data_IF_548618981407
#
_entry.id   IF_548618981407
#
_cell.length_a   1.000
_cell.length_b   1.000
_cell.length_c   1.000
_cell.angle_alpha   90.00
_cell.angle_beta   90.00
_cell.angle_gamma   90.00
#
_symmetry.space_group_name_H-M   'P 1'
#
loop_
_entity.id
_entity.type
_entity.pdbx_description
1 polymer ?
#
# COMPACT_ATOMS: atom_id res chain seq x y z
N UNK A 1 -102.94 -80.37 52.67
CA UNK A 1 -103.69 -81.95 52.84
C UNK A 1 -104.89 -81.87 52.04
N UNK A 2 -104.09 -83.14 50.73
CA UNK A 2 -105.06 -83.50 49.69
C UNK A 2 -105.90 -84.49 50.32
N UNK A 3 -107.49 -83.36 50.18
CA UNK A 3 -108.75 -84.30 50.30
C UNK A 3 -108.92 -84.94 49.25
N UNK A 4 -108.38 -86.70 48.87
CA UNK A 4 -109.23 -87.45 48.04
C UNK A 4 -110.88 -87.60 47.84
N UNK A 5 -110.94 -86.97 47.02
CA UNK A 5 -112.36 -86.37 46.78
C UNK A 5 -113.00 -87.82 45.43
N UNK A 6 -112.87 -89.03 45.79
CA UNK A 6 -113.89 -89.93 45.28
C UNK A 6 -114.69 -89.56 44.05
N UNK A 7 -113.14 -90.10 42.93
CA UNK A 7 -113.72 -90.14 41.57
C UNK A 7 -114.75 -90.98 41.50
N UNK A 8 -116.11 -91.42 42.03
CA UNK A 8 -117.06 -92.20 41.98
C UNK A 8 -118.17 -91.24 41.03
N UNK A 9 -117.87 -90.10 39.90
CA UNK A 9 -118.72 -89.86 39.50
C UNK A 9 -119.21 -90.35 38.32
N UNK A 10 -120.69 -90.99 37.97
CA UNK A 10 -121.59 -91.72 37.40
C UNK A 10 -121.16 -92.79 37.38
N UNK A 11 -122.18 -93.99 37.86
CA UNK A 11 -121.95 -95.40 37.28
C UNK A 11 -122.32 -95.50 35.96
N UNK A 12 -121.14 -95.68 35.24
CA UNK A 12 -121.27 -96.16 33.79
C UNK A 12 -122.30 -97.18 33.50
N UNK A 13 -123.48 -96.94 32.93
CA UNK A 13 -123.72 -98.62 32.16
C UNK A 13 -124.45 -99.30 33.53
N UNK A 14 -125.40 -99.34 33.88
CA UNK A 14 -126.11 -100.41 34.85
C UNK A 14 -127.18 -101.15 33.56
N UNK A 15 -126.97 -102.54 33.66
CA UNK A 15 -128.23 -103.18 32.57
C UNK A 15 -129.14 -103.33 33.27
N UNK A 16 -130.18 -102.71 32.61
CA UNK A 16 -131.38 -102.91 33.13
C UNK A 16 -131.93 -104.30 32.95
N UNK A 17 -133.32 -105.35 33.84
CA UNK A 17 -133.88 -105.65 33.03
C UNK A 17 -134.85 -105.96 32.04
N UNK A 18 -134.81 -106.38 31.14
CA UNK A 18 -135.86 -106.66 30.27
C UNK A 18 -136.90 -107.49 30.35
N UNK A 19 -138.20 -106.46 30.51
CA UNK A 19 -139.60 -107.64 30.42
C UNK A 19 -139.77 -107.87 28.43
N UNK A 20 -141.09 -108.20 28.79
CA UNK A 20 -141.32 -109.17 27.28
C UNK A 20 -141.06 -108.29 26.02
N UNK A 21 -141.39 -106.77 26.24
CA UNK A 21 -140.92 -105.75 25.25
C UNK A 21 -140.31 -104.07 25.88
N UNK A 22 -139.33 -104.11 26.71
CA UNK A 22 -138.68 -103.17 27.08
C UNK A 22 -137.93 -103.32 28.63
N UNK A 23 -137.43 -102.30 29.35
CA UNK A 23 -137.29 -101.84 30.22
C UNK A 23 -138.25 -102.02 31.23
N UNK A 24 -137.93 -102.32 32.65
CA UNK A 24 -138.56 -102.29 33.86
C UNK A 24 -138.92 -100.45 34.00
N UNK A 25 -140.47 -100.44 34.28
CA UNK A 25 -140.45 -98.84 34.69
C UNK A 25 -140.18 -98.25 35.79
N UNK A 26 -140.35 -99.22 36.79
CA UNK A 26 -140.16 -98.87 38.08
C UNK A 26 -138.40 -98.53 38.54
N UNK A 27 -137.82 -99.91 38.20
CA UNK A 27 -136.46 -99.53 38.01
C UNK A 27 -135.86 -98.12 37.48
N UNK A 28 -136.55 -97.92 36.56
CA UNK A 28 -136.11 -96.11 35.88
C UNK A 28 -136.19 -95.39 36.62
N UNK A 29 -137.57 -95.32 36.87
CA UNK A 29 -137.83 -94.80 37.98
C UNK A 29 -137.13 -94.32 39.23
N UNK A 30 -136.94 -94.85 40.07
CA UNK A 30 -136.04 -95.17 41.13
C UNK A 30 -134.83 -94.27 40.92
N UNK A 31 -134.23 -95.22 39.69
CA UNK A 31 -133.08 -94.22 39.31
C UNK A 31 -132.83 -93.03 38.73
N UNK A 32 -133.74 -92.70 37.94
CA UNK A 32 -134.47 -91.24 37.75
C UNK A 32 -134.18 -90.27 38.91
N UNK A 33 -134.82 -91.28 40.23
CA UNK A 33 -135.00 -90.26 41.38
C UNK A 33 -133.93 -90.11 42.21
N UNK A 34 -132.82 -91.42 42.19
CA UNK A 34 -131.38 -91.26 42.37
C UNK A 34 -130.55 -90.23 42.03
N UNK A 35 -130.44 -90.61 40.94
CA UNK A 35 -130.10 -89.58 39.87
C UNK A 35 -130.38 -87.87 40.31
N UNK A 36 -131.47 -88.22 40.55
CA UNK A 36 -131.69 -86.35 40.51
C UNK A 36 -131.16 -85.71 42.01
N UNK A 37 -131.45 -86.81 43.36
CA UNK A 37 -130.74 -86.74 44.49
C UNK A 37 -129.21 -86.18 44.88
N UNK A 38 -128.64 -87.36 43.38
CA UNK A 38 -127.14 -86.92 43.22
C UNK A 38 -126.92 -85.74 42.76
N UNK A 39 -127.36 -85.20 41.98
CA UNK A 39 -127.60 -83.85 41.01
C UNK A 39 -128.02 -82.93 42.03
N UNK A 40 -128.97 -83.16 42.87
CA UNK A 40 -129.03 -81.75 43.82
C UNK A 40 -127.74 -81.75 45.00
N UNK A 41 -127.70 -82.99 45.04
CA UNK A 41 -126.09 -82.56 46.09
C UNK A 41 -124.90 -82.26 45.97
N UNK A 42 -124.23 -82.79 44.38
CA UNK A 42 -123.21 -82.20 43.29
C UNK A 42 -124.12 -80.36 43.51
N UNK A 43 -125.17 -79.95 42.82
CA UNK A 43 -125.06 -78.76 42.47
C UNK A 43 -125.17 -77.76 44.21
N UNK A 44 -125.38 -78.35 45.14
CA UNK A 44 -125.54 -78.17 46.52
C UNK A 44 -123.92 -78.03 46.82
N UNK A 45 -123.46 -79.05 46.68
CA UNK A 45 -121.70 -79.20 46.82
C UNK A 45 -121.04 -77.83 45.95
N UNK A 46 -120.98 -77.95 45.04
CA UNK A 46 -120.87 -77.12 43.92
C UNK A 46 -120.74 -75.34 44.57
N UNK A 47 -122.50 -75.17 44.52
CA UNK A 47 -122.66 -73.95 45.32
C UNK A 47 -122.13 -73.75 46.65
N UNK A 48 -121.74 -74.55 47.51
CA UNK A 48 -120.95 -74.44 48.77
C UNK A 48 -119.37 -74.28 48.23
N UNK A 49 -119.04 -74.79 47.50
CA UNK A 49 -117.19 -74.32 46.84
C UNK A 49 -117.27 -73.76 46.37
N UNK A 50 -118.19 -72.63 45.69
CA UNK A 50 -118.21 -71.85 44.89
C UNK A 50 -118.20 -70.47 45.94
N UNK A 51 -119.60 -70.95 46.85
CA UNK A 51 -119.49 -69.81 48.17
C UNK A 51 -118.05 -69.41 48.75
N UNK A 52 -116.90 -70.78 48.78
CA UNK A 52 -115.87 -70.79 49.51
C UNK A 52 -114.31 -70.04 48.63
N UNK A 53 -114.42 -70.42 47.55
CA UNK A 53 -113.66 -69.93 46.63
C UNK A 53 -113.79 -68.27 46.76
N UNK A 54 -115.55 -67.97 46.34
CA UNK A 54 -115.43 -66.20 46.81
C UNK A 54 -115.33 -65.46 48.08
N UNK A 55 -115.20 -66.69 48.85
CA UNK A 55 -114.32 -66.14 50.23
C UNK A 55 -113.14 -65.83 49.85
N UNK A 56 -112.24 -67.14 49.77
CA UNK A 56 -110.75 -67.01 49.80
C UNK A 56 -110.27 -66.11 48.93
N UNK A 57 -111.32 -65.58 47.49
CA UNK A 57 -110.76 -65.06 46.48
C UNK A 57 -111.15 -63.11 47.50
N UNK A 58 -111.86 -62.90 47.99
CA UNK A 58 -112.28 -61.72 48.90
C UNK A 58 -111.17 -61.70 49.55
N UNK A 59 -110.73 -62.46 50.82
CA UNK A 59 -109.66 -62.46 51.46
C UNK A 59 -108.20 -62.58 50.97
N UNK A 60 -107.55 -63.01 49.69
CA UNK A 60 -106.76 -63.05 48.84
C UNK A 60 -106.52 -61.47 48.40
N UNK A 61 -107.60 -60.81 48.37
CA UNK A 61 -107.21 -59.61 47.59
C UNK A 61 -107.40 -59.00 48.56
N UNK A 62 -108.18 -58.86 49.80
CA UNK A 62 -107.62 -58.27 51.15
C UNK A 62 -106.15 -58.16 51.83
N UNK A 63 -105.30 -59.66 51.66
CA UNK A 63 -103.98 -59.80 52.02
C UNK A 63 -103.38 -59.18 50.84
N UNK A 64 -103.43 -59.16 49.35
CA UNK A 64 -102.94 -58.52 48.69
C UNK A 64 -102.57 -57.22 48.68
N UNK A 65 -104.02 -56.51 48.78
CA UNK A 65 -104.12 -54.77 49.39
C UNK A 65 -103.45 -54.23 50.73
N UNK A 66 -103.03 -55.32 51.49
CA UNK A 66 -102.61 -55.18 52.47
C UNK A 66 -100.78 -55.28 52.51
N UNK A 67 -100.57 -56.63 51.80
CA UNK A 67 -99.21 -56.20 50.97
C UNK A 67 -99.15 -55.46 50.38
N UNK A 68 -99.67 -54.66 49.64
CA UNK A 68 -99.77 -53.11 48.32
C UNK A 68 -99.33 -52.23 49.28
N UNK A 69 -99.98 -52.20 50.55
CA UNK A 69 -99.81 -50.86 50.97
C UNK A 69 -98.23 -51.23 51.95
N UNK A 70 -97.97 -52.22 52.81
CA UNK A 70 -96.67 -52.87 53.21
C UNK A 70 -95.70 -52.16 52.55
N UNK A 71 -95.63 -52.73 51.18
CA UNK A 71 -94.81 -52.38 50.40
C UNK A 71 -94.22 -50.91 49.87
N UNK A 72 -95.66 -50.31 49.63
CA UNK A 72 -95.45 -48.62 49.51
C UNK A 72 -94.99 -48.25 50.81
N UNK A 73 -95.03 -48.37 52.00
CA UNK A 73 -94.69 -48.29 52.87
C UNK A 73 -92.78 -48.09 52.98
N UNK A 74 -92.95 -49.48 52.57
CA UNK A 74 -91.01 -49.92 52.58
C UNK A 74 -90.47 -48.27 51.64
N UNK A 75 -91.61 -48.54 50.17
CA UNK A 75 -90.60 -47.97 49.59
C UNK A 75 -90.45 -46.45 49.70
N UNK A 76 -91.53 -46.12 50.86
CA UNK A 76 -91.65 -44.48 51.08
C UNK A 76 -90.17 -44.41 52.22
N UNK A 77 -90.16 -45.87 52.99
CA UNK A 77 -89.04 -45.50 54.21
C UNK A 77 -87.48 -46.08 53.20
N UNK A 78 -87.46 -46.39 52.30
CA UNK A 78 -86.43 -46.50 51.46
C UNK A 78 -85.48 -45.67 50.86
N UNK A 79 -86.60 -44.28 50.34
CA UNK A 79 -85.96 -43.12 49.67
C UNK A 79 -85.40 -42.54 51.17
N UNK A 80 -84.06 -42.01 50.35
CA UNK A 80 -82.87 -41.63 51.13
C UNK A 80 -83.70 -40.04 51.80
N UNK A 81 -83.16 -39.68 53.00
CA UNK A 81 -83.82 -38.56 53.60
C UNK A 81 -83.06 -37.42 52.33
N UNK A 82 -84.08 -36.18 51.92
CA UNK A 82 -83.78 -35.75 51.65
C UNK A 82 -83.45 -34.46 52.39
N UNK A 83 -83.77 -33.99 53.70
CA UNK A 83 -83.65 -33.19 54.39
C UNK A 83 -83.54 -33.73 56.05
N UNK A 84 -82.59 -32.89 56.49
CA UNK A 84 -81.97 -33.53 57.69
C UNK A 84 -83.40 -33.69 59.07
N UNK A 85 -84.46 -32.41 58.81
CA UNK A 85 -85.42 -32.90 59.39
C UNK A 85 -86.23 -34.08 59.39
N UNK A 86 -86.17 -34.64 58.47
CA UNK A 86 -86.60 -36.40 57.77
C UNK A 86 -85.63 -37.57 58.77
N UNK A 87 -84.37 -37.17 59.41
CA UNK A 87 -83.72 -38.14 60.17
C UNK A 87 -83.59 -38.21 61.44
N UNK A 88 -83.44 -39.21 62.34
CA UNK A 88 -83.68 -39.37 63.66
C UNK A 88 -82.83 -38.23 64.42
N UNK A 89 -83.50 -37.43 66.01
CA UNK A 89 -82.33 -36.38 66.32
C UNK A 89 -81.31 -36.99 66.43
N UNK A 90 -80.58 -38.02 67.09
CA UNK A 90 -79.56 -38.55 67.39
C UNK A 90 -78.78 -38.28 65.73
N UNK A 91 -79.17 -38.57 64.53
CA UNK A 91 -78.78 -38.82 63.15
C UNK A 91 -78.77 -37.36 62.82
N UNK A 92 -79.49 -36.11 62.91
CA UNK A 92 -79.58 -34.82 62.47
C UNK A 92 -77.99 -34.15 63.66
N UNK A 93 -77.93 -34.45 64.84
CA UNK A 93 -76.91 -33.89 65.57
C UNK A 93 -75.62 -34.81 65.67
N UNK A 94 -75.63 -35.83 64.65
CA UNK A 94 -73.95 -36.16 64.18
C UNK A 94 -73.60 -35.78 62.68
N UNK A 95 -74.78 -35.32 61.75
CA UNK A 95 -74.57 -34.25 60.73
C UNK A 95 -74.49 -32.73 60.83
N UNK A 96 -74.98 -32.52 61.98
CA UNK A 96 -74.36 -31.23 62.00
C UNK A 96 -73.11 -30.80 62.78
N UNK A 97 -72.65 -31.89 63.71
CA UNK A 97 -71.45 -31.94 64.18
C UNK A 97 -70.27 -32.23 63.20
N UNK A 98 -70.67 -33.05 61.84
CA UNK A 98 -70.00 -33.25 60.94
C UNK A 98 -69.58 -32.01 60.40
N UNK A 99 -70.97 -31.43 59.66
CA UNK A 99 -71.09 -30.43 59.15
C UNK A 99 -69.70 -29.19 59.82
N UNK A 100 -70.40 -28.89 61.33
CA UNK A 100 -69.19 -28.03 62.22
C UNK A 100 -67.70 -28.30 61.69
N UNK A 101 -67.44 -29.68 62.01
CA UNK A 101 -66.20 -30.69 61.52
C UNK A 101 -65.57 -30.29 60.28
N UNK A 102 -66.36 -30.29 59.14
CA UNK A 102 -65.46 -30.43 57.94
C UNK A 102 -65.64 -28.55 57.72
N UNK A 103 -66.59 -27.44 58.03
CA UNK A 103 -66.52 -25.98 58.18
C UNK A 103 -65.04 -25.84 59.25
N UNK A 104 -64.96 -26.36 60.13
CA UNK A 104 -63.52 -26.59 60.86
C UNK A 104 -62.05 -27.12 60.05
N UNK A 105 -62.38 -27.77 59.37
CA UNK A 105 -61.46 -28.55 58.75
C UNK A 105 -60.84 -27.29 57.31
N UNK A 106 -62.41 -27.05 56.53
CA UNK A 106 -61.89 -26.12 55.71
C UNK A 106 -61.17 -24.41 55.85
N UNK A 107 -61.86 -24.39 57.02
CA UNK A 107 -61.12 -22.81 57.68
C UNK A 107 -59.67 -22.64 58.54
N UNK A 108 -59.39 -23.92 58.84
CA UNK A 108 -58.27 -24.52 59.15
C UNK A 108 -57.23 -24.89 57.52
N UNK A 109 -57.37 -25.53 56.67
CA UNK A 109 -57.43 -25.37 55.45
C UNK A 109 -56.92 -23.76 55.00
N UNK A 110 -57.71 -23.17 54.94
CA UNK A 110 -57.87 -22.04 53.83
C UNK A 110 -56.54 -21.26 54.72
N UNK A 111 -56.87 -21.07 56.34
CA UNK A 111 -55.83 -20.37 57.01
C UNK A 111 -54.64 -20.55 56.93
N UNK A 112 -54.15 -21.97 56.95
CA UNK A 112 -52.74 -22.90 56.72
C UNK A 112 -52.41 -22.56 54.86
N UNK A 113 -52.88 -22.05 54.16
CA UNK A 113 -52.60 -21.91 52.49
C UNK A 113 -52.34 -20.37 52.50
N UNK A 114 -53.89 -19.60 53.20
CA UNK A 114 -53.45 -18.03 52.67
C UNK A 114 -52.07 -18.03 53.91
N UNK A 115 -51.61 -18.39 55.06
CA UNK A 115 -50.68 -18.51 55.75
C UNK A 115 -48.66 -18.78 54.46
N UNK A 116 -49.20 -20.18 53.76
CA UNK A 116 -48.30 -20.21 52.59
C UNK A 116 -47.68 -19.35 51.55
N UNK A 117 -49.49 -18.71 51.44
CA UNK A 117 -49.23 -17.70 50.22
C UNK A 117 -48.45 -16.45 50.62
N UNK A 118 -49.13 -16.50 51.65
CA UNK A 118 -48.53 -14.83 52.38
C UNK A 118 -46.80 -15.37 52.06
N UNK A 119 -46.41 -16.16 52.82
CA UNK A 119 -44.86 -16.42 53.37
C UNK A 119 -44.37 -16.30 51.40
N UNK A 120 -44.83 -16.79 50.82
CA UNK A 120 -44.40 -17.43 49.53
C UNK A 120 -43.73 -16.01 48.45
N UNK A 121 -45.18 -15.23 48.74
CA UNK A 121 -45.50 -13.55 48.14
C UNK A 121 -44.52 -12.67 49.21
N UNK A 122 -44.43 -12.80 50.18
CA UNK A 122 -43.32 -12.15 51.01
C UNK A 122 -42.02 -12.33 50.29
N UNK A 123 -41.77 -13.73 50.19
CA UNK A 123 -40.33 -13.99 49.66
C UNK A 123 -40.02 -13.67 48.09
N UNK A 124 -40.91 -13.64 47.63
CA UNK A 124 -40.87 -13.50 45.85
C UNK A 124 -40.88 -11.99 46.34
N UNK A 125 -41.77 -10.94 46.95
CA UNK A 125 -41.41 -9.49 46.85
C UNK A 125 -39.57 -9.71 47.24
N UNK A 126 -39.46 -9.95 48.25
CA UNK A 126 -37.83 -9.34 49.11
C UNK A 126 -36.81 -9.89 47.90
N UNK A 127 -37.36 -11.09 47.07
CA UNK A 127 -36.12 -11.33 45.47
C UNK A 127 -36.57 -10.39 44.95
N UNK A 128 -37.29 -10.34 44.20
CA UNK A 128 -37.68 -9.15 43.59
C UNK A 128 -36.88 -7.67 43.77
N UNK A 129 -37.19 -7.04 45.26
CA UNK A 129 -36.42 -6.21 45.72
C UNK A 129 -34.84 -6.35 45.23
N UNK A 130 -34.33 -6.79 45.66
CA UNK A 130 -32.62 -7.98 45.90
C UNK A 130 -32.23 -7.48 44.26
N UNK A 131 -33.18 -8.01 43.45
CA UNK A 131 -32.96 -7.60 41.69
C UNK A 131 -32.71 -6.51 41.41
N UNK A 132 -34.02 -5.58 41.88
CA UNK A 132 -34.20 -4.42 41.62
C UNK A 132 -32.87 -3.59 41.99
N UNK A 133 -32.42 -3.62 43.08
CA UNK A 133 -31.37 -2.89 43.57
C UNK A 133 -30.47 -3.44 43.53
N UNK A 134 -29.90 -4.61 43.12
CA UNK A 134 -28.68 -5.57 42.00
C UNK A 134 -28.23 -4.58 40.38
N UNK A 135 -29.62 -4.63 39.84
CA UNK A 135 -30.20 -3.93 38.58
C UNK A 135 -29.38 -2.02 38.49
N UNK A 136 -29.81 -1.67 39.67
CA UNK A 136 -29.73 -0.18 39.59
C UNK A 136 -27.93 -0.32 40.28
N UNK A 137 -27.72 -0.60 41.18
CA UNK A 137 -26.25 -0.71 41.15
C UNK A 137 -25.16 -1.51 40.17
N UNK A 138 -25.55 -2.02 39.33
CA UNK A 138 -25.48 -2.45 38.23
C UNK A 138 -25.09 -0.79 37.08
N UNK A 139 -25.88 -0.57 37.16
CA UNK A 139 -26.42 0.71 35.78
C UNK A 139 -25.50 1.72 37.11
N UNK A 140 -25.26 1.81 38.00
CA UNK A 140 -24.06 3.21 38.46
C UNK A 140 -23.10 2.76 38.17
N UNK A 141 -22.68 1.19 38.64
CA UNK A 141 -21.09 1.05 37.98
C UNK A 141 -20.75 0.64 36.42
N UNK A 142 -22.39 0.57 35.59
CA UNK A 142 -21.63 0.97 34.14
C UNK A 142 -21.61 2.51 34.09
N UNK A 143 -22.12 3.05 34.42
CA UNK A 143 -22.33 4.71 34.43
C UNK A 143 -20.77 5.01 34.93
N UNK A 144 -20.19 4.77 36.07
CA UNK A 144 -19.41 5.28 36.66
C UNK A 144 -17.81 4.30 35.85
N UNK A 145 -17.59 3.38 35.26
CA UNK A 145 -16.93 3.07 34.21
C UNK A 145 -16.87 4.06 32.91
N UNK A 146 -18.11 3.89 32.53
CA UNK A 146 -17.84 4.66 31.05
C UNK A 146 -17.56 6.09 31.29
N UNK A 147 -17.78 7.28 32.67
CA UNK A 147 -16.85 8.23 32.97
C UNK A 147 -15.42 7.91 33.06
N UNK A 148 -15.30 6.97 33.74
CA UNK A 148 -13.56 6.58 33.95
C UNK A 148 -13.21 6.51 32.72
N UNK A 149 -13.67 5.43 31.89
CA UNK A 149 -12.81 5.33 30.28
C UNK A 149 -12.97 7.15 29.47
N UNK A 150 -13.66 7.32 29.58
CA UNK A 150 -14.08 8.51 28.89
C UNK A 150 -13.11 9.76 29.60
N UNK A 151 -12.88 9.96 30.54
CA UNK A 151 -11.98 10.53 31.14
C UNK A 151 -10.74 9.87 30.58
N UNK A 152 -10.35 8.56 30.60
CA UNK A 152 -9.24 8.19 30.43
C UNK A 152 -8.51 8.71 28.79
N UNK A 153 -9.64 8.77 28.07
CA UNK A 153 -9.82 8.99 26.87
C UNK A 153 -9.69 10.54 26.48
N UNK A 154 -10.11 11.43 27.39
CA UNK A 154 -9.76 12.81 27.54
C UNK A 154 -8.54 13.11 27.78
N UNK A 155 -7.88 12.37 28.51
CA UNK A 155 -6.47 12.91 29.09
C UNK A 155 -5.37 12.27 28.54
N UNK A 156 -5.65 11.18 27.84
CA UNK A 156 -4.86 10.56 26.69
C UNK A 156 -4.96 11.48 25.08
N UNK A 157 -6.09 12.04 24.65
CA UNK A 157 -6.51 12.78 23.37
C UNK A 157 -5.77 13.76 24.18
N UNK A 158 -5.55 14.91 25.12
CA UNK A 158 -4.92 15.75 25.19
C UNK A 158 -3.60 15.31 25.55
N UNK A 159 -2.69 14.76 25.82
CA UNK A 159 -1.31 14.22 25.93
C UNK A 159 -0.87 13.89 24.07
N UNK A 160 -1.34 13.67 23.81
CA UNK A 160 -1.25 13.05 22.39
C UNK A 160 -1.85 14.57 21.44
N UNK A 161 -2.36 15.41 22.06
CA UNK A 161 -2.20 16.89 21.19
C UNK A 161 -1.37 17.54 21.82
N UNK A 162 -1.03 17.72 22.85
CA UNK A 162 0.64 18.18 23.53
C UNK A 162 1.73 17.78 22.70
N UNK A 163 1.93 16.23 22.51
CA UNK A 163 3.07 15.54 22.46
C UNK A 163 3.09 16.23 20.92
N UNK A 164 2.05 16.12 20.33
CA UNK A 164 1.95 16.48 18.40
C UNK A 164 2.35 17.91 18.34
N UNK A 165 1.69 18.91 19.19
CA UNK A 165 2.19 20.47 19.58
C UNK A 165 3.82 20.50 19.35
N UNK A 166 3.91 19.98 20.64
CA UNK A 166 5.66 19.72 20.76
C UNK A 166 6.69 19.83 19.64
N UNK A 167 6.31 18.33 19.11
CA UNK A 167 6.73 17.57 17.73
C UNK A 167 6.86 18.67 16.45
N UNK A 168 5.80 19.41 16.25
CA UNK A 168 5.62 20.55 15.41
C UNK A 168 6.40 21.56 15.58
N UNK A 169 6.66 21.99 16.95
CA UNK A 169 7.31 22.93 17.04
C UNK A 169 8.79 22.78 16.63
N UNK A 170 9.26 21.46 17.49
CA UNK A 170 10.80 21.18 17.57
C UNK A 170 10.81 20.51 15.77
N UNK A 171 10.20 20.62 15.02
CA UNK A 171 10.27 20.10 13.40
C UNK A 171 10.67 21.66 13.28
N UNK A 172 9.69 22.64 13.31
CA UNK A 172 10.09 24.09 12.80
C UNK A 172 11.64 24.67 13.42
N UNK A 173 11.51 24.39 14.98
CA UNK A 173 12.85 24.53 15.05
C UNK A 173 14.17 24.00 14.62
N UNK A 174 14.22 22.78 14.06
CA UNK A 174 14.91 21.68 13.33
C UNK A 174 15.29 22.43 11.94
N UNK A 175 13.96 22.97 11.23
CA UNK A 175 14.27 23.73 10.11
C UNK A 175 14.60 24.52 10.15
N UNK A 176 14.65 25.50 11.09
CA UNK A 176 14.94 27.11 10.90
C UNK A 176 16.51 26.73 11.18
N UNK A 177 16.93 26.06 12.47
CA UNK A 177 18.43 26.15 12.52
C UNK A 177 19.19 25.04 11.46
N UNK A 178 18.85 24.12 10.21
CA UNK A 178 18.69 23.99 9.25
C UNK A 178 19.20 24.40 8.23
N UNK A 179 17.98 25.77 8.28
CA UNK A 179 18.14 26.94 7.31
C UNK A 179 19.47 27.71 7.26
N UNK A 180 19.02 28.07 8.93
CA UNK A 180 20.21 29.11 9.32
C UNK A 180 21.85 28.71 8.96
N UNK A 181 21.67 27.24 9.14
CA UNK A 181 23.35 26.66 8.65
C UNK A 181 23.57 26.47 7.13
N UNK A 182 22.54 26.48 6.57
CA UNK A 182 22.92 26.48 4.85
C UNK A 182 23.04 27.83 4.46
N UNK A 183 22.42 28.78 5.01
CA UNK A 183 22.59 30.32 4.70
C UNK A 183 24.19 30.46 5.25
N UNK A 184 24.72 30.01 6.42
CA UNK A 184 25.78 30.36 6.74
C UNK A 184 27.45 29.64 5.88
N UNK A 185 26.68 28.20 5.36
CA UNK A 185 28.00 27.48 4.63
C UNK A 185 27.87 28.35 3.22
N UNK A 186 26.38 28.49 2.47
CA UNK A 186 26.43 29.15 1.71
C UNK A 186 27.54 30.31 1.60
N UNK A 187 26.72 31.42 2.76
CA UNK A 187 27.88 32.81 3.01
C UNK A 187 29.53 32.82 2.95
N UNK A 188 30.17 31.57 3.69
CA UNK A 188 31.28 31.10 4.01
C UNK A 188 32.11 30.57 2.35
N UNK A 189 30.94 29.45 1.98
CA UNK A 189 31.53 29.04 0.28
C UNK A 189 32.10 30.32 -0.90
N UNK A 190 30.53 31.24 -0.41
CA UNK A 190 30.63 32.75 -1.63
C UNK A 190 31.75 33.38 -1.10
N UNK A 191 32.02 33.63 0.07
CA UNK A 191 33.10 34.73 0.48
C UNK A 191 34.23 33.72 0.29
N UNK A 192 34.87 32.33 0.29
CA UNK A 192 35.97 31.95 -0.13
C UNK A 192 36.31 31.50 -1.42
N UNK A 193 35.31 31.56 -2.23
CA UNK A 193 35.39 30.91 -3.63
C UNK A 193 35.76 32.59 -4.16
N UNK A 194 35.15 33.75 -3.83
CA UNK A 194 35.45 35.18 -4.06
C UNK A 194 36.69 35.59 -3.49
N UNK A 195 37.53 35.25 -2.32
CA UNK A 195 39.01 35.27 -1.99
C UNK A 195 39.65 34.75 -3.03
N UNK A 196 39.06 33.38 -3.36
CA UNK A 196 40.48 32.55 -4.50
C UNK A 196 40.03 33.08 -5.54
N UNK A 197 39.33 33.89 -6.46
CA UNK A 197 38.90 34.29 -7.71
C UNK A 197 39.52 35.95 -7.62
N UNK A 198 39.81 36.37 -6.82
CA UNK A 198 40.29 37.58 -6.16
C UNK A 198 41.76 37.38 -6.34
N UNK A 199 42.05 36.69 -5.61
CA UNK A 199 43.80 35.93 -5.35
C UNK A 199 44.42 35.42 -6.69
N UNK A 200 43.45 34.81 -7.49
CA UNK A 200 43.73 34.01 -8.92
C UNK A 200 44.19 35.19 -10.11
N UNK A 201 43.31 36.36 -9.93
CA UNK A 201 42.90 37.83 -11.10
C UNK A 201 44.42 38.09 -9.98
N UNK A 202 44.44 38.52 -8.97
CA UNK A 202 45.86 38.94 -8.35
C UNK A 202 46.97 38.77 -9.06
N UNK A 203 46.76 37.29 -9.16
CA UNK A 203 48.19 36.83 -9.51
C UNK A 203 48.47 36.45 -11.40
N UNK A 204 47.23 36.17 -11.50
CA UNK A 204 47.10 37.14 -13.38
C UNK A 204 47.42 37.98 -13.62
N UNK A 205 47.06 39.02 -12.69
CA UNK A 205 47.54 40.64 -13.33
C UNK A 205 49.36 40.93 -12.92
N UNK A 206 49.59 40.31 -11.69
CA UNK A 206 50.89 40.31 -11.56
C UNK A 206 52.00 39.86 -12.55
N UNK A 207 51.52 38.54 -13.17
CA UNK A 207 52.40 37.84 -14.27
C UNK A 207 52.18 38.48 -15.39
N UNK A 208 50.90 39.42 -15.42
CA UNK A 208 50.81 39.81 -16.96
C UNK A 208 51.95 41.10 -16.63
N UNK A 209 51.96 41.84 -15.64
CA UNK A 209 53.05 43.15 -14.95
C UNK A 209 54.36 42.76 -15.49
N UNK A 210 54.25 41.49 -14.54
CA UNK A 210 55.92 40.99 -14.89
C UNK A 210 56.41 40.86 -16.25
N UNK A 211 54.94 40.12 -17.27
CA UNK A 211 55.65 39.54 -18.47
C UNK A 211 55.58 40.70 -19.40
N UNK A 212 54.87 41.89 -19.08
CA UNK A 212 54.91 43.43 -20.06
C UNK A 212 56.45 44.14 -19.60
N UNK A 213 56.92 43.94 -18.17
CA UNK A 213 57.97 45.13 -18.14
C UNK A 213 59.32 43.50 -17.93
N UNK A 214 58.98 42.32 -18.73
CA UNK A 214 60.67 41.56 -18.79
C UNK A 214 60.09 41.45 -20.53
N UNK A 215 59.14 41.47 -21.30
CA UNK A 215 59.03 42.09 -22.81
C UNK A 215 59.31 43.60 -23.11
N UNK A 216 59.53 44.44 -22.12
CA UNK A 216 59.89 45.48 -22.20
C UNK A 216 61.05 45.45 -22.25
N UNK A 217 61.58 45.33 -21.15
CA UNK A 217 63.21 44.72 -20.93
C UNK A 217 63.71 44.31 -22.13
N UNK A 218 63.39 43.12 -22.73
CA UNK A 218 64.29 42.26 -23.46
C UNK A 218 64.30 43.33 -24.67
N UNK A 219 63.22 44.18 -25.04
CA UNK A 219 62.92 44.91 -26.02
C UNK A 219 64.11 46.34 -26.09
N UNK A 220 64.18 46.67 -25.03
CA UNK A 220 65.08 47.55 -24.53
C UNK A 220 66.78 47.68 -24.64
N UNK A 221 66.74 46.35 -24.51
CA UNK A 221 67.96 45.46 -24.10
C UNK A 221 68.75 44.81 -26.12
N UNK A 222 67.43 44.46 -26.52
CA UNK A 222 67.84 44.00 -28.07
C UNK A 222 67.85 45.48 -28.62
N UNK A 223 66.96 46.77 -28.45
CA UNK A 223 67.29 47.81 -29.51
C UNK A 223 68.44 48.59 -28.88
N UNK A 224 68.91 48.31 -27.80
CA UNK A 224 69.98 49.25 -27.19
C UNK A 224 71.39 48.16 -28.14
N UNK A 225 71.23 46.81 -27.91
CA UNK A 225 72.41 45.84 -28.75
C UNK A 225 72.28 46.00 -29.98
N UNK A 226 71.22 46.48 -30.74
CA UNK A 226 71.00 46.73 -32.07
C UNK A 226 71.26 48.04 -32.46
N UNK A 227 71.93 48.65 -31.54
CA UNK A 227 72.10 50.56 -31.82
C UNK A 227 73.16 50.15 -31.88
N UNK A 228 74.08 49.59 -30.45
CA UNK A 228 75.53 49.44 -30.70
C UNK A 228 75.72 48.57 -31.63
N UNK A 229 75.32 47.35 -32.38
CA UNK A 229 75.56 47.06 -33.51
C UNK A 229 75.84 47.73 -34.99
N UNK A 230 74.91 48.69 -35.01
CA UNK A 230 74.70 49.68 -35.97
C UNK A 230 75.49 50.74 -36.24
N UNK A 231 75.99 51.21 -34.82
CA UNK A 231 76.59 52.17 -34.31
C UNK A 231 78.74 51.82 -34.72
N UNK A 232 78.37 50.37 -33.90
CA UNK A 232 80.29 49.62 -34.52
C UNK A 232 79.93 49.23 -35.74
N UNK A 233 78.83 48.71 -36.77
CA UNK A 233 79.01 48.56 -37.94
C UNK A 233 79.20 49.62 -38.91
N UNK A 234 79.02 50.92 -38.79
CA UNK A 234 78.88 52.81 -38.88
C UNK A 234 80.66 52.89 -38.93
N UNK A 235 81.05 52.90 -37.39
CA UNK A 235 82.39 53.09 -37.14
C UNK A 235 83.37 52.21 -38.10
N UNK A 236 82.63 51.30 -38.00
CA UNK A 236 83.86 50.06 -39.25
C UNK A 236 83.47 50.56 -40.53
N UNK A 237 82.50 50.60 -41.06
CA UNK A 237 82.31 51.64 -41.92
C UNK A 237 82.89 52.75 -42.52
N UNK A 238 83.50 53.82 -41.92
CA UNK A 238 83.82 54.60 -41.40
C UNK A 238 85.04 54.54 -41.62
N UNK A 239 85.85 54.01 -40.56
CA UNK A 239 87.11 53.28 -40.48
C UNK A 239 87.78 52.27 -42.14
N UNK A 240 86.71 52.09 -42.56
CA UNK A 240 87.55 51.11 -44.18
C UNK A 240 87.07 52.27 -45.08
N UNK A 241 85.79 52.73 -45.33
CA UNK A 241 86.16 54.19 -45.97
C UNK A 241 86.89 54.98 -45.60
N UNK A 242 87.78 55.15 -44.41
CA UNK A 242 88.96 56.31 -44.34
C UNK A 242 89.65 55.62 -44.61
N UNK A 243 90.31 54.24 -44.24
CA UNK A 243 91.34 53.32 -45.04
C UNK A 243 91.25 53.06 -46.53
N UNK A 244 90.14 53.24 -47.03
CA UNK A 244 90.58 53.06 -48.49
C UNK A 244 90.80 54.21 -49.24
N UNK A 245 90.34 55.33 -48.59
CA UNK A 245 90.23 56.81 -48.97
C UNK A 245 91.66 57.10 -48.76
N UNK A 246 92.45 56.73 -47.65
CA UNK A 246 94.13 56.63 -47.25
C UNK A 246 94.98 56.13 -48.46
N UNK A 247 94.23 54.67 -48.68
CA UNK A 247 94.79 54.14 -49.80
C UNK A 247 94.70 54.60 -50.81
N UNK A 248 93.80 55.06 -51.37
CA UNK A 248 93.62 55.31 -52.60
C UNK A 248 94.58 56.94 -52.92
N UNK A 249 94.65 57.47 -51.57
CA UNK A 249 95.60 58.96 -51.82
C UNK A 249 96.96 58.85 -51.88
N UNK A 250 97.09 57.02 -51.13
CA UNK A 250 98.85 56.62 -50.79
C UNK A 250 98.92 56.20 -52.70
N UNK A 251 97.95 55.27 -53.58
CA UNK A 251 97.98 55.13 -54.67
C UNK A 251 97.89 56.23 -55.64
N UNK A 252 97.29 57.25 -55.33
CA UNK A 252 97.37 58.00 -56.08
C UNK A 252 98.72 59.40 -56.17
N UNK A 253 99.01 59.33 -54.79
CA UNK A 253 100.68 59.64 -55.11
C UNK A 253 101.58 59.15 -55.11
N UNK A 254 101.38 57.54 -55.25
CA UNK A 254 102.22 57.15 -55.44
C UNK A 254 102.39 56.78 -57.40
N UNK A 255 101.65 57.04 -58.38
CA UNK A 255 101.25 57.29 -59.16
C UNK A 255 101.64 58.48 -59.60
N UNK A 256 101.41 59.52 -58.92
CA UNK A 256 101.65 61.17 -59.58
C UNK A 256 103.24 60.79 -59.32
N UNK A 257 104.09 60.40 -58.44
CA UNK A 257 105.49 60.25 -58.01
C UNK A 257 106.06 59.69 -59.17
N UNK A 258 105.05 58.81 -59.75
CA UNK A 258 105.52 57.86 -60.61
C UNK A 258 105.50 58.95 -62.86
N UNK A 259 104.59 59.71 -62.54
CA UNK A 259 103.88 60.51 -63.66
C UNK A 259 105.62 61.54 -63.31
N UNK A 260 105.28 61.64 -61.99
CA UNK A 260 106.89 63.21 -62.02
C UNK A 260 108.34 62.43 -62.25
N UNK A 261 108.76 60.62 -61.84
CA UNK A 261 109.75 60.37 -62.56
C UNK A 261 109.87 60.36 -63.96
N UNK A 262 108.14 60.10 -64.36
CA UNK A 262 108.26 59.97 -66.27
C UNK A 262 108.53 61.55 -67.20
N UNK A 263 108.08 62.14 -65.92
CA UNK A 263 108.20 63.85 -66.67
C UNK A 263 109.91 64.05 -66.81
N UNK A 264 110.24 64.02 -65.64
CA UNK A 264 111.78 63.98 -65.44
C UNK A 264 112.53 63.15 -66.29
N UNK A 265 112.03 61.93 -66.57
CA UNK A 265 112.79 60.98 -68.19
C UNK A 265 112.65 61.52 -69.09
N UNK A 266 111.61 62.53 -69.35
CA UNK A 266 111.11 62.82 -70.59
C UNK A 266 111.73 64.17 -70.97
N UNK A 267 112.11 64.84 -69.27
CA UNK A 267 112.97 66.04 -69.44
C UNK A 267 114.75 66.06 -70.19
N UNK A 268 114.70 64.62 -69.24
CA UNK A 268 116.01 64.01 -69.44
C UNK A 268 116.35 63.48 -70.72
N UNK A 269 115.17 63.18 -71.70
CA UNK A 269 115.52 62.66 -73.07
C UNK A 269 115.39 63.72 -73.73
N UNK A 270 114.69 64.98 -73.46
CA UNK A 270 114.82 65.61 -74.55
C UNK A 270 116.05 66.73 -74.43
N UNK A 271 116.78 66.52 -73.27
CA UNK A 271 118.01 67.55 -73.21
C UNK A 271 119.02 66.36 -74.06
N UNK A 272 119.22 64.96 -73.81
CA UNK A 272 120.03 64.23 -74.30
C UNK A 272 119.71 64.60 -76.10
N UNK A 273 118.62 64.75 -76.88
CA UNK A 273 118.17 64.76 -78.23
C UNK A 273 118.84 66.46 -78.62
N UNK A 274 118.68 67.18 -77.82
CA UNK A 274 119.22 68.86 -78.29
C UNK A 274 120.65 68.63 -78.04
N UNK A 275 121.10 68.11 -77.26
CA UNK A 275 122.63 68.06 -77.26
C UNK A 275 123.16 67.11 -78.57
N UNK A 276 122.30 66.19 -79.38
CA UNK A 276 123.16 65.35 -80.06
C UNK A 276 122.58 65.92 -81.49
N UNK A 277 121.68 66.69 -81.85
CA UNK A 277 120.93 68.23 -82.78
C UNK A 277 122.64 68.78 -82.81
N UNK A 278 122.96 69.30 -81.83
CA UNK A 278 123.87 70.47 -81.99
C UNK A 278 125.66 69.69 -82.40
N UNK A 279 125.28 68.11 -82.20
CA UNK A 279 126.55 67.99 -82.46
C UNK A 279 127.10 67.13 -84.25
N UNK A 280 125.20 67.22 -84.33
CA UNK A 280 125.25 67.08 -86.03
C UNK A 280 125.09 68.30 -86.80
N UNK A 281 124.63 69.46 -86.13
CA UNK A 281 124.90 70.58 -87.50
C UNK A 281 126.19 71.00 -87.54
N UNK A 282 127.34 70.90 -86.62
CA UNK A 282 128.35 70.88 -86.53
C UNK A 282 129.38 70.35 -87.60
N UNK A 283 128.87 69.07 -87.92
CA UNK A 283 129.59 68.06 -89.05
C UNK A 283 129.19 67.86 -90.19
N UNK A 284 128.16 68.76 -90.39
CA UNK A 284 127.53 68.40 -91.84
C UNK A 284 127.88 69.29 -92.69
N UNK A 285 128.87 70.36 -92.58
CA UNK A 285 129.40 71.16 -93.37
C UNK A 285 130.54 70.54 -94.74
N UNK A 286 131.04 69.44 -94.54
CA UNK A 286 132.06 69.14 -95.09
C UNK A 286 132.36 67.42 -95.73
N UNK A 287 132.21 67.18 -96.91
CA UNK A 287 132.39 65.81 -97.20
C UNK A 287 130.99 64.70 -98.06
N UNK A 288 130.88 65.41 -99.02
CA UNK A 288 130.89 63.45 -100.04
C UNK A 288 131.24 62.65 -99.75
N UNK A 289 131.35 61.43 -100.47
CA UNK A 289 129.91 60.60 -101.12
C UNK A 289 130.58 59.60 -100.81
N UNK A 290 129.67 58.48 -101.63
CA UNK A 290 129.43 56.80 -101.72
C UNK A 290 130.15 55.80 -101.52
N UNK A 291 129.40 54.82 -100.52
CA UNK A 291 129.31 53.45 -101.63
C UNK A 291 128.59 52.42 -101.13
N UNK A 292 127.92 51.63 -101.38
CA UNK A 292 127.22 50.88 -101.53
C UNK A 292 127.59 49.66 -100.75
N UNK A 293 127.14 48.90 -99.73
CA UNK A 293 126.55 47.58 -98.82
C UNK A 293 126.91 47.42 -97.78
N UNK A 294 126.03 46.62 -96.77
CA UNK A 294 125.37 46.01 -96.33
C UNK A 294 123.78 45.31 -96.23
N UNK A 295 123.37 43.85 -97.02
CA UNK A 295 122.93 43.29 -96.18
C UNK A 295 123.42 42.42 -94.89
N UNK A 296 122.38 41.95 -93.76
CA UNK A 296 122.96 41.24 -93.05
C UNK A 296 121.58 40.39 -92.31
N UNK A 297 121.45 39.36 -92.47
CA UNK A 297 120.19 38.83 -91.45
C UNK A 297 120.81 38.62 -89.82
N UNK A 298 119.75 38.30 -88.84
CA UNK A 298 119.62 37.42 -88.25
C UNK A 298 119.19 37.79 -86.59
N UNK A 299 117.93 37.64 -86.84
CA UNK A 299 117.27 36.81 -85.18
C UNK A 299 117.78 37.72 -83.55
N UNK A 300 116.57 37.91 -83.27
CA UNK A 300 115.81 37.07 -82.03
C UNK A 300 115.02 37.55 -81.10
N UNK A 301 113.61 37.31 -81.23
CA UNK A 301 112.93 36.99 -80.05
C UNK A 301 111.65 37.71 -79.49
N UNK A 302 110.64 37.48 -79.50
CA UNK A 302 109.11 37.57 -78.71
C UNK A 302 108.27 39.01 -77.95
N UNK A 303 107.40 38.60 -78.12
CA UNK A 303 106.46 39.32 -77.97
C UNK A 303 105.88 40.90 -78.25
N UNK A 304 104.47 40.85 -78.11
CA UNK A 304 103.20 41.81 -78.56
C UNK A 304 103.01 42.24 -79.81
N UNK A 305 101.75 42.19 -80.02
CA UNK A 305 100.69 42.54 -79.48
C UNK A 305 99.49 42.73 -80.44
N UNK A 306 98.23 42.43 -80.17
CA UNK A 306 97.69 43.95 -80.44
C UNK A 306 95.91 43.14 -81.17
N UNK A 307 95.02 43.53 -81.27
CA UNK A 307 93.87 43.02 -80.60
C UNK A 307 92.58 43.47 -81.31
N UNK A 308 91.73 43.54 -80.20
CA UNK A 308 89.99 43.97 -80.01
C UNK A 308 88.96 42.73 -80.15
N UNK A 309 88.21 43.26 -79.47
CA UNK A 309 86.35 43.45 -79.17
C UNK A 309 85.94 42.24 -79.58
N UNK A 310 84.44 41.94 -78.89
CA UNK A 310 83.52 42.58 -77.88
C UNK A 310 82.14 41.00 -78.00
N UNK A 311 81.42 41.50 -76.56
CA UNK A 311 79.87 41.14 -76.50
C UNK A 311 80.08 40.07 -75.90
N UNK A 312 79.27 39.84 -74.54
CA UNK A 312 78.04 39.59 -74.05
C UNK A 312 77.49 38.24 -73.50
N UNK A 313 76.69 37.94 -72.52
CA UNK A 313 75.63 37.11 -71.94
C UNK A 313 76.08 36.25 -71.04
N UNK A 314 75.66 36.21 -69.50
CA UNK A 314 74.81 35.12 -68.68
C UNK A 314 73.87 34.57 -69.23
N UNK A 315 74.07 32.98 -69.13
CA UNK A 315 73.24 32.93 -67.39
C UNK A 315 73.62 31.36 -66.74
N UNK A 316 73.38 31.60 -65.59
CA UNK A 316 72.86 30.36 -64.76
C UNK A 316 72.99 28.82 -64.34
N UNK A 317 73.38 28.64 -63.07
CA UNK A 317 72.82 27.25 -62.17
C UNK A 317 73.56 25.95 -62.88
N UNK A 318 74.39 24.82 -62.33
CA UNK A 318 73.72 24.20 -61.18
C UNK A 318 75.00 24.08 -60.13
N UNK A 319 74.22 23.01 -58.58
CA UNK A 319 74.63 21.96 -58.61
C UNK A 319 74.26 21.74 -57.13
N UNK A 320 73.06 20.41 -57.80
CA UNK A 320 72.82 19.55 -56.50
C UNK A 320 71.68 19.00 -55.16
N UNK A 321 70.14 18.99 -55.64
CA UNK A 321 69.61 18.56 -54.66
C UNK A 321 69.91 16.58 -54.12
N UNK A 322 69.34 16.68 -52.92
CA UNK A 322 68.18 15.35 -52.92
C UNK A 322 68.27 15.25 -51.09
N UNK A 323 66.59 14.18 -51.04
CA UNK A 323 66.16 14.96 -49.89
C UNK A 323 65.55 14.08 -48.58
N UNK A 324 64.95 14.74 -48.29
CA UNK A 324 63.16 13.88 -47.11
C UNK A 324 63.68 12.82 -46.25
N UNK A 325 62.56 11.56 -45.42
CA UNK A 325 61.75 12.93 -44.61
C UNK A 325 61.60 12.65 -42.94
N UNK A 326 60.60 12.44 -42.20
CA UNK A 326 60.37 12.16 -40.98
C UNK A 326 59.99 10.47 -40.39
N UNK A 327 59.98 10.42 -39.21
CA UNK A 327 58.84 9.66 -38.84
C UNK A 327 58.11 9.68 -37.76
N UNK A 328 56.97 10.00 -37.50
CA UNK A 328 56.05 9.24 -36.22
C UNK A 328 55.04 9.54 -35.32
N UNK A 329 53.57 9.83 -35.72
CA UNK A 329 52.61 9.62 -34.40
C UNK A 329 52.76 8.56 -33.75
N UNK A 330 52.63 9.04 -32.16
CA UNK A 330 52.08 7.69 -31.48
C UNK A 330 51.29 8.54 -30.70
N UNK A 331 50.34 7.96 -30.01
CA UNK A 331 49.20 8.29 -28.85
C UNK A 331 47.90 8.82 -28.93
N UNK A 332 46.76 8.39 -28.82
CA UNK A 332 46.16 7.17 -28.06
C UNK A 332 44.58 7.70 -27.97
N UNK A 333 44.15 6.48 -28.12
CA UNK A 333 42.79 6.43 -28.32
C UNK A 333 42.02 5.74 -26.55
N UNK A 334 41.20 6.38 -26.09
CA UNK A 334 40.06 5.90 -25.03
C UNK A 334 38.80 6.23 -25.13
N UNK A 335 37.95 4.92 -25.11
CA UNK A 335 36.89 5.13 -25.52
C UNK A 335 35.71 5.87 -24.95
N UNK A 336 34.28 6.29 -24.84
CA UNK A 336 33.33 5.98 -24.72
C UNK A 336 32.22 5.32 -23.95
N UNK A 337 32.49 4.68 -22.98
CA UNK A 337 30.88 4.54 -22.14
C UNK A 337 29.90 5.37 -21.70
N UNK A 338 28.49 5.09 -22.41
CA UNK A 338 27.77 5.26 -20.83
C UNK A 338 26.73 4.44 -21.13
N UNK A 339 26.41 3.77 -20.06
CA UNK A 339 25.13 4.08 -19.34
C UNK A 339 24.50 3.56 -18.12
N UNK A 340 24.72 3.78 -16.95
CA UNK A 340 23.76 3.53 -16.11
C UNK A 340 22.81 4.58 -15.74
N UNK A 341 21.34 4.40 -15.41
CA UNK A 341 20.58 5.21 -14.62
C UNK A 341 19.11 4.41 -15.14
#
# INVERSE_FOLDING_TARGET
MVSERDNGLLPLRREYAHAWQGFDRNEVRQYLDHLEAHLRRIVTDRDAAMAQASTLSRELENARRELAKATSRIDELMKPPERLEDLDERMQRTVQLAQARAEEITNRAQAAAEKTWAESTQASTKLRDRYTKLVEALEVHADALHGEHEAALASTRAEVKKLTLEAAERREELDKAAEAKRRKIEAEFEASMAAQRAALEKHIADQSTASKNQAERRIAEATAEAKRRVDEATAEAKRRIDEATTSAAQTTNAAARKVERLAELREKARASLREADEVLKQSEAALQPLKEESSIAAASKLVGAEPVKQAAAAPAATDKSKPSPEPKANGHKPAPEPAKA
#
